data_IF_812759896509
#
_entry.id   IF_812759896509
#
_cell.length_a   1.000
_cell.length_b   1.000
_cell.length_c   1.000
_cell.angle_alpha   90.00
_cell.angle_beta   90.00
_cell.angle_gamma   90.00
#
_symmetry.space_group_name_H-M   'P 1'
#
loop_
_entity.id
_entity.type
_entity.pdbx_description
1 polymer ?
#
# COMPACT_ATOMS: atom_id res chain seq x y z
N UNK A 1 -4.03 -13.76 32.46
CA UNK A 1 -5.01 -14.26 30.97
C UNK A 1 -4.19 -13.27 30.04
N UNK A 2 -3.15 -13.97 29.14
CA UNK A 2 -2.55 -12.69 28.54
C UNK A 2 -3.26 -12.55 26.87
N UNK A 3 -3.61 -11.56 26.47
CA UNK A 3 -4.40 -10.94 25.25
C UNK A 3 -3.01 -11.06 24.48
N UNK A 4 -1.75 -11.13 24.49
CA UNK A 4 -0.61 -11.77 23.53
C UNK A 4 -0.98 -13.08 22.77
N UNK A 5 -1.75 -13.87 22.85
CA UNK A 5 -1.84 -14.77 22.13
C UNK A 5 -2.97 -15.24 20.98
N UNK A 6 -3.75 -14.12 20.89
CA UNK A 6 -4.70 -14.66 20.15
C UNK A 6 -4.34 -13.52 18.61
N UNK A 7 -3.39 -13.01 18.60
CA UNK A 7 -3.05 -12.44 17.15
C UNK A 7 -2.43 -13.14 16.35
N UNK A 8 -1.34 -14.23 17.14
CA UNK A 8 -0.75 -15.55 16.34
C UNK A 8 -1.11 -16.93 15.84
N UNK A 9 -2.92 -16.98 16.39
CA UNK A 9 -3.38 -18.04 15.96
C UNK A 9 -4.19 -17.83 14.51
N UNK A 10 -4.55 -16.52 14.23
CA UNK A 10 -4.86 -15.93 13.11
C UNK A 10 -4.39 -16.33 11.58
N UNK A 11 -2.89 -16.55 11.88
CA UNK A 11 -1.95 -16.53 10.35
C UNK A 11 -1.60 -18.13 10.16
N UNK A 12 -2.44 -18.92 10.60
CA UNK A 12 -2.03 -20.25 10.71
C UNK A 12 -1.99 -21.15 9.60
N UNK A 13 -2.83 -20.45 8.47
CA UNK A 13 -2.95 -21.70 6.77
C UNK A 13 -3.04 -21.04 5.57
N UNK A 14 -2.57 -20.04 5.71
CA UNK A 14 -2.08 -19.72 4.08
C UNK A 14 -0.49 -19.67 3.69
N UNK A 15 -0.16 -20.97 3.15
CA UNK A 15 1.26 -20.57 2.87
C UNK A 15 2.37 -20.03 3.00
N UNK A 16 3.25 -20.54 3.97
CA UNK A 16 3.81 -20.05 4.63
C UNK A 16 5.81 -19.72 3.98
N UNK A 17 5.51 -20.00 2.48
CA UNK A 17 6.43 -19.82 1.37
C UNK A 17 6.27 -18.11 0.89
N UNK A 18 4.89 -17.76 0.78
CA UNK A 18 4.37 -16.67 0.32
C UNK A 18 4.45 -15.84 1.10
N UNK A 19 4.54 -15.89 2.48
CA UNK A 19 4.85 -15.11 4.06
C UNK A 19 5.90 -14.61 4.03
N UNK A 20 6.73 -15.87 4.06
CA UNK A 20 7.99 -15.69 3.93
C UNK A 20 8.52 -14.54 3.34
N UNK A 21 8.34 -14.79 1.88
CA UNK A 21 8.80 -13.45 1.11
C UNK A 21 8.27 -11.96 0.85
N UNK A 22 6.86 -12.19 1.29
CA UNK A 22 6.34 -10.81 2.09
C UNK A 22 6.99 -10.22 3.47
N UNK A 23 7.78 -11.16 4.41
CA UNK A 23 8.47 -11.04 5.20
C UNK A 23 9.95 -10.06 5.24
N UNK A 24 10.36 -10.90 4.15
CA UNK A 24 11.95 -10.03 3.42
C UNK A 24 11.54 -9.16 2.65
N UNK A 25 10.55 -8.66 2.24
CA UNK A 25 9.88 -7.32 1.44
C UNK A 25 9.95 -6.46 2.77
N UNK A 26 9.19 -6.94 3.90
CA UNK A 26 9.12 -6.40 5.17
C UNK A 26 10.24 -5.49 5.97
N UNK A 27 11.03 -5.29 5.27
CA UNK A 27 12.36 -4.23 5.69
C UNK A 27 11.74 -2.78 5.19
N UNK A 28 10.41 -2.61 4.83
CA UNK A 28 10.04 -1.28 4.38
C UNK A 28 9.27 -0.89 5.45
N UNK A 29 9.28 -1.05 7.32
CA UNK A 29 8.77 -0.07 7.94
C UNK A 29 9.25 -0.47 9.21
N UNK A 30 10.54 -0.05 9.10
CA UNK A 30 11.64 0.74 10.52
C UNK A 30 10.63 1.89 10.66
N UNK A 31 9.36 2.23 10.81
CA UNK A 31 8.61 3.06 11.45
C UNK A 31 9.49 3.63 12.69
N UNK A 32 10.55 4.84 12.74
CA UNK A 32 11.47 5.14 14.08
C UNK A 32 9.97 5.27 14.98
N UNK A 33 8.64 5.20 14.92
CA UNK A 33 8.09 5.80 15.93
C UNK A 33 6.93 4.52 16.39
N UNK A 34 7.44 3.91 17.56
CA UNK A 34 6.35 2.65 17.81
C UNK A 34 5.91 3.26 18.69
N UNK A 35 4.76 4.37 18.45
CA UNK A 35 3.72 4.88 19.36
C UNK A 35 2.37 3.71 18.78
N UNK A 36 2.25 3.12 20.06
CA UNK A 36 1.33 2.28 19.94
C UNK A 36 -0.43 2.40 18.80
N UNK A 37 -0.30 4.12 18.77
CA UNK A 37 -1.48 4.45 17.92
C UNK A 37 -1.07 4.23 16.05
N UNK A 38 0.26 4.14 16.11
CA UNK A 38 0.67 3.74 14.82
C UNK A 38 0.43 2.77 14.40
N UNK A 39 0.81 1.45 15.44
CA UNK A 39 0.77 0.16 14.74
C UNK A 39 -0.77 -0.47 15.03
N UNK A 40 -1.43 0.05 15.41
CA UNK A 40 -3.04 -0.26 14.64
C UNK A 40 -3.59 -0.01 13.52
N UNK A 41 -3.27 1.61 12.91
CA UNK A 41 -3.51 1.92 12.10
C UNK A 41 -2.25 1.17 10.77
N UNK A 42 -1.29 1.61 10.59
CA UNK A 42 -0.53 0.80 9.97
C UNK A 42 -0.47 -0.82 9.78
N UNK A 43 -1.30 -1.72 10.61
CA UNK A 43 -1.30 -3.12 10.28
C UNK A 43 -2.66 -2.88 9.77
N UNK A 44 -3.69 -2.27 9.83
CA UNK A 44 -4.90 -2.49 8.70
C UNK A 44 -4.38 -1.93 7.44
N UNK A 45 -3.72 -0.70 7.18
CA UNK A 45 -3.13 0.09 6.22
C UNK A 45 -2.71 -1.33 5.26
N UNK A 46 -1.87 -2.15 6.11
CA UNK A 46 -0.53 -3.32 5.36
C UNK A 46 -1.34 -4.70 5.41
N UNK A 47 -2.83 -4.40 6.22
CA UNK A 47 -2.98 -5.61 5.90
C UNK A 47 -3.75 -5.63 4.47
N UNK A 48 -4.31 -3.92 3.95
CA UNK A 48 -5.31 -4.11 3.00
C UNK A 48 -4.10 -4.27 1.79
N UNK A 49 -2.96 -3.60 2.23
CA UNK A 49 -2.07 -3.90 0.83
C UNK A 49 -2.02 -5.29 0.39
N UNK A 50 -1.82 -6.21 1.87
CA UNK A 50 -1.41 -7.93 1.25
C UNK A 50 -2.81 -8.12 0.31
N UNK A 51 -3.74 -7.74 0.80
CA UNK A 51 -4.89 -8.42 0.54
C UNK A 51 -5.10 -7.98 -0.94
N UNK A 52 -4.55 -6.68 -1.34
CA UNK A 52 -4.92 -5.80 -2.90
C UNK A 52 -3.20 -6.74 -3.51
N UNK A 53 -2.63 -7.35 -3.02
CA UNK A 53 -1.73 -8.31 -3.96
C UNK A 53 -2.04 -9.73 -4.22
N UNK A 54 -2.91 -10.06 -2.93
CA UNK A 54 -3.28 -11.47 -3.34
C UNK A 54 -4.14 -11.32 -4.35
N UNK A 55 -5.54 -10.16 -4.09
CA UNK A 55 -6.47 -10.08 -5.63
C UNK A 55 -5.65 -9.90 -6.97
N UNK A 56 -5.12 -9.16 -7.02
CA UNK A 56 -3.95 -9.28 -8.35
C UNK A 56 -3.33 -10.37 -8.54
N UNK A 57 -2.86 -11.27 -7.90
CA UNK A 57 -2.16 -12.56 -8.09
C UNK A 57 -3.62 -13.59 -8.48
N UNK A 58 -4.99 -13.46 -8.20
CA UNK A 58 -5.58 -13.63 -8.62
C UNK A 58 -6.56 -13.32 -9.88
N UNK A 59 -5.70 -12.28 -10.49
CA UNK A 59 -6.23 -11.59 -11.34
C UNK A 59 -7.40 -10.77 -11.11
N UNK A 60 -7.59 -10.57 -10.08
CA UNK A 60 -9.06 -10.15 -9.32
C UNK A 60 -8.78 -8.12 -9.65
N UNK A 61 -8.27 -7.56 -10.67
CA UNK A 61 -7.99 -6.15 -10.53
C UNK A 61 -8.88 -5.15 -9.99
N UNK A 62 -9.93 -5.68 -10.13
CA UNK A 62 -10.73 -4.55 -9.64
C UNK A 62 -11.09 -4.19 -8.21
N UNK A 63 -11.12 -5.82 -7.34
CA UNK A 63 -10.82 -6.05 -5.74
C UNK A 63 -9.28 -4.75 -5.78
N UNK A 64 -8.17 -5.62 -6.19
CA UNK A 64 -6.93 -5.03 -6.32
C UNK A 64 -6.98 -3.77 -5.46
N UNK A 65 -7.78 -2.98 -6.87
CA UNK A 65 -7.55 -1.54 -6.67
C UNK A 65 -8.42 -1.00 -5.94
N UNK A 66 -9.61 -1.37 -5.68
CA UNK A 66 -10.53 -0.51 -4.57
C UNK A 66 -9.80 -0.84 -2.88
N UNK A 67 -9.34 -2.17 -3.01
CA UNK A 67 -8.68 -2.37 -1.52
C UNK A 67 -7.43 -1.33 -1.37
N UNK A 68 -6.38 -1.23 -2.77
CA UNK A 68 -5.24 -0.20 -2.33
C UNK A 68 -6.17 1.02 -2.28
N UNK A 69 -7.12 1.47 -3.18
CA UNK A 69 -7.78 2.98 -2.79
C UNK A 69 -8.73 3.09 -1.66
N UNK A 70 -8.51 2.41 -0.86
CA UNK A 70 -9.16 2.09 0.45
C UNK A 70 -7.63 2.37 1.53
N UNK A 71 -6.59 1.68 1.24
CA UNK A 71 -5.62 1.42 2.12
C UNK A 71 -5.35 3.20 1.90
N UNK A 72 -5.25 3.58 0.87
CA UNK A 72 -4.66 4.94 0.65
C UNK A 72 -5.64 5.85 1.76
N UNK A 73 -6.61 6.21 1.71
CA UNK A 73 -7.64 6.76 2.10
C UNK A 73 -7.50 6.55 3.79
N UNK A 74 -7.24 5.53 4.30
CA UNK A 74 -6.74 5.16 5.61
C UNK A 74 -5.57 5.67 6.02
N UNK A 75 -4.67 5.61 5.29
CA UNK A 75 -3.35 7.04 5.66
C UNK A 75 -3.95 8.66 6.35
N UNK A 76 -4.56 8.83 5.84
CA UNK A 76 -5.34 10.37 5.84
C UNK A 76 -5.35 10.43 7.75
N UNK A 77 -5.75 9.42 8.07
CA UNK A 77 -6.54 8.97 9.50
C UNK A 77 -4.69 9.72 10.42
N UNK A 78 -3.64 9.21 9.63
CA UNK A 78 -2.45 8.89 10.04
C UNK A 78 -1.64 10.32 9.87
N UNK A 79 -2.35 11.66 9.14
CA UNK A 79 -1.59 12.41 8.36
C UNK A 79 -1.16 13.48 9.65
N UNK A 80 -2.08 13.73 10.88
CA UNK A 80 -2.00 14.46 11.86
C UNK A 80 -1.50 13.91 13.55
N UNK A 81 -0.56 12.72 12.86
CA UNK A 81 -0.27 12.20 14.33
C UNK A 81 1.01 12.28 13.78
N UNK A 82 2.27 11.97 15.02
CA UNK A 82 3.86 11.36 14.98
C UNK A 82 3.72 10.40 13.72
N UNK A 83 3.02 9.45 12.99
CA UNK A 83 3.25 8.72 12.36
C UNK A 83 3.21 9.56 10.53
N UNK A 84 2.95 10.67 10.50
CA UNK A 84 2.53 11.08 9.46
C UNK A 84 3.80 10.60 8.00
N UNK A 85 4.82 10.45 8.80
CA UNK A 85 6.22 9.99 8.03
C UNK A 85 5.93 8.74 7.42
N UNK A 86 5.28 7.77 8.12
CA UNK A 86 4.52 6.60 7.62
C UNK A 86 3.80 6.52 6.48
N UNK A 87 2.90 7.12 7.27
CA UNK A 87 1.60 7.30 6.28
C UNK A 87 2.04 7.39 5.07
N UNK A 88 2.91 9.08 4.96
CA UNK A 88 3.34 9.13 3.51
C UNK A 88 4.09 8.08 2.97
N UNK A 89 5.40 7.51 3.65
CA UNK A 89 5.45 6.23 2.85
C UNK A 89 4.50 4.90 2.30
N UNK A 90 3.75 4.76 3.28
CA UNK A 90 2.50 3.88 2.17
C UNK A 90 1.52 3.98 1.50
N UNK A 91 1.56 5.57 1.57
CA UNK A 91 0.80 6.77 0.01
C UNK A 91 1.70 6.82 -0.82
N UNK A 92 3.06 6.33 -0.92
CA UNK A 92 3.64 5.95 -1.91
C UNK A 92 4.27 4.68 -2.57
N UNK A 93 4.14 3.90 -2.21
CA UNK A 93 4.20 2.51 -1.83
C UNK A 93 2.39 1.64 -2.67
N UNK A 94 1.65 2.12 -2.51
CA UNK A 94 0.14 2.06 -2.74
C UNK A 94 0.05 2.99 -4.05
N UNK A 95 0.55 4.22 -4.02
CA UNK A 95 0.73 5.03 -5.43
C UNK A 95 1.44 3.72 -6.71
N UNK A 96 2.44 3.26 -6.36
CA UNK A 96 3.23 2.47 -7.11
C UNK A 96 2.36 1.36 -7.36
N UNK A 97 2.23 0.26 -6.15
CA UNK A 97 1.58 -0.86 -6.56
C UNK A 97 0.11 -0.48 -7.94
N UNK A 98 -0.73 0.80 -7.82
CA UNK A 98 -1.82 0.95 -8.68
C UNK A 98 -1.05 1.63 -9.94
N UNK A 99 0.09 2.14 -10.05
CA UNK A 99 1.11 2.28 -11.25
C UNK A 99 1.09 1.16 -11.66
N UNK A 100 1.53 0.35 -11.26
CA UNK A 100 2.01 -1.20 -11.54
C UNK A 100 0.64 -1.97 -12.22
N UNK A 101 -0.35 -2.00 -11.12
CA UNK A 101 -1.41 -2.58 -11.62
C UNK A 101 -2.33 -1.88 -12.85
N UNK A 102 -2.23 -0.74 -13.18
CA UNK A 102 -2.20 0.26 -14.35
C UNK A 102 -1.56 -0.01 -15.47
N UNK A 103 -0.34 -0.61 -15.55
CA UNK A 103 0.60 -0.83 -16.42
C UNK A 103 0.54 -2.47 -17.03
N UNK A 104 -0.29 -3.24 -15.56
CA UNK A 104 -0.12 -4.32 -16.65
C UNK A 104 -1.60 -4.45 -16.85
N UNK A 105 -2.57 -4.05 -16.74
CA UNK A 105 -3.77 -3.46 -17.06
C UNK A 105 -3.59 -3.20 -18.93
N UNK A 106 -3.11 -1.90 -18.79
CA UNK A 106 -2.64 -1.22 -20.01
C UNK A 106 -2.49 -2.32 -21.32
N UNK A 107 -1.42 -3.18 -20.97
CA UNK A 107 -0.87 -4.49 -21.27
C UNK A 107 -1.74 -5.24 -21.99
N UNK A 108 -2.98 -5.51 -21.14
CA UNK A 108 -3.64 -6.67 -21.35
C UNK A 108 -4.98 -5.97 -22.18
N UNK A 109 -5.10 -4.98 -22.64
CA UNK A 109 -6.19 -4.15 -23.51
C UNK A 109 -5.29 -3.59 -24.34
N UNK A 110 -4.34 -3.67 -24.23
CA UNK A 110 -3.49 -3.09 -25.86
C UNK A 110 -2.98 -4.28 -26.26
N UNK A 111 -3.29 -4.70 -27.60
CA UNK A 111 -2.56 -5.39 -28.37
C UNK A 111 -3.22 -6.54 -29.19
N UNK A 112 -2.45 -7.73 -29.55
CA UNK A 112 -3.15 -8.47 -30.71
C UNK A 112 -4.15 -9.02 -30.18
N UNK A 113 -3.38 -9.66 -28.71
CA UNK A 113 -4.69 -10.45 -27.55
C UNK A 113 -5.12 -9.66 -26.66
N UNK A 114 -5.88 -8.69 -26.94
CA UNK A 114 -6.50 -7.71 -26.16
C UNK A 114 -7.85 -7.95 -25.60
N UNK A 115 -7.83 -8.05 -24.74
CA UNK A 115 -9.19 -8.81 -23.41
C UNK A 115 -9.64 -7.60 -23.01
N UNK A 116 -10.99 -7.58 -23.74
CA UNK A 116 -11.99 -6.40 -22.99
C UNK A 116 -11.85 -6.18 -21.89
N UNK A 117 -12.29 -7.58 -20.96
CA UNK A 117 -12.90 -7.50 -19.78
C UNK A 117 -12.29 -6.77 -19.00
N UNK A 118 -11.25 -6.63 -19.07
CA UNK A 118 -9.85 -5.32 -18.03
C UNK A 118 -10.14 -3.95 -18.01
N UNK A 119 -10.85 -3.73 -19.37
CA UNK A 119 -11.33 -2.37 -20.00
C UNK A 119 -11.77 -1.51 -18.55
N UNK A 120 -12.62 -2.02 -17.89
CA UNK A 120 -12.97 -1.42 -16.83
C UNK A 120 -12.04 -1.03 -15.36
N UNK A 121 -11.54 -2.08 -15.48
CA UNK A 121 -10.40 -2.41 -14.50
C UNK A 121 -9.52 -1.21 -14.74
N UNK A 122 -9.07 -0.92 -16.13
CA UNK A 122 -7.52 -0.10 -16.78
C UNK A 122 -8.10 1.16 -16.82
N UNK A 123 -9.54 1.49 -16.53
CA UNK A 123 -10.10 2.91 -16.53
C UNK A 123 -10.61 3.40 -14.99
N UNK A 124 -10.42 2.32 -14.22
CA UNK A 124 -10.61 2.37 -12.76
C UNK A 124 -9.73 3.05 -12.53
N UNK A 125 -8.48 2.30 -12.73
CA UNK A 125 -7.11 2.25 -12.01
C UNK A 125 -6.52 3.69 -12.64
N UNK A 126 -6.72 4.22 -13.59
CA UNK A 126 -6.73 5.54 -14.59
C UNK A 126 -7.06 6.74 -13.71
N UNK A 127 -8.49 6.48 -13.83
CA UNK A 127 -9.15 7.48 -12.93
C UNK A 127 -8.57 7.56 -11.41
N UNK A 128 -8.44 6.06 -10.64
CA UNK A 128 -7.97 6.53 -9.23
C UNK A 128 -6.43 6.93 -8.73
N UNK A 129 -5.68 6.81 -9.96
CA UNK A 129 -3.89 7.03 -10.50
C UNK A 129 -4.49 9.13 -10.32
N UNK A 130 -5.16 9.28 -11.37
CA UNK A 130 -5.25 10.69 -11.22
C UNK A 130 -6.02 11.86 -10.54
N UNK A 131 -6.74 11.22 -9.45
CA UNK A 131 -7.33 11.42 -8.29
C UNK A 131 -6.36 11.70 -7.08
N UNK A 132 -5.61 10.39 -7.12
CA UNK A 132 -4.39 10.34 -5.74
C UNK A 132 -3.06 11.60 -6.09
N UNK A 133 -2.88 11.45 -7.31
CA UNK A 133 -2.09 12.34 -7.87
C UNK A 133 -2.15 13.82 -8.10
N UNK A 134 -3.47 14.53 -7.78
CA UNK A 134 -4.24 15.51 -7.16
C UNK A 134 -4.20 15.97 -6.09
N UNK A 135 -4.16 14.88 -5.04
CA UNK A 135 -4.07 14.74 -3.22
C UNK A 135 -2.87 14.94 -3.02
N UNK A 136 -1.77 14.18 -3.82
CA UNK A 136 -0.10 14.58 -3.31
C UNK A 136 -0.08 15.84 -3.90
N UNK A 137 -0.18 16.59 -4.97
CA UNK A 137 0.14 17.80 -5.24
C UNK A 137 -0.69 19.23 -4.01
N UNK A 138 -1.96 18.80 -3.71
CA UNK A 138 -2.04 19.24 -2.53
C UNK A 138 -1.63 19.20 -1.73
N UNK A 139 -1.20 18.11 -1.02
CA UNK A 139 -0.22 17.63 0.33
C UNK A 139 1.32 18.01 0.26
N UNK A 140 1.63 18.49 -1.39
CA UNK A 140 3.20 18.59 -1.33
C UNK A 140 3.36 20.00 -0.26
N UNK A 141 2.44 20.78 -0.10
CA UNK A 141 2.39 22.11 0.80
C UNK A 141 3.24 21.30 2.02
N UNK A 142 3.39 20.56 2.48
CA UNK A 142 3.84 19.87 3.55
C UNK A 142 5.23 19.04 3.54
N UNK A 143 5.51 18.82 2.19
CA UNK A 143 6.77 17.99 2.17
C UNK A 143 7.80 18.73 1.03
N UNK A 144 7.43 19.94 1.56
CA UNK A 144 9.11 20.30 1.17
C UNK A 144 10.22 20.11 2.17
N UNK A 145 10.45 19.30 2.76
CA UNK A 145 11.79 18.55 3.27
C UNK A 145 12.85 18.19 2.08
N UNK A 146 14.03 18.25 1.77
CA UNK A 146 14.83 17.37 0.75
C UNK A 146 14.62 15.92 0.92
N UNK A 147 14.46 15.23 0.06
CA UNK A 147 14.91 13.64 -0.14
C UNK A 147 16.10 13.23 0.20
N UNK A 148 17.24 13.84 0.76
CA UNK A 148 18.49 13.44 1.13
C UNK A 148 18.40 12.83 2.48
N UNK A 149 17.37 13.87 3.45
CA UNK A 149 17.28 13.55 5.04
C UNK A 149 16.05 12.43 5.22
N UNK A 150 16.04 11.62 4.25
CA UNK A 150 15.81 10.32 4.37
C UNK A 150 16.16 8.88 4.34
N UNK A 151 17.62 9.19 4.56
CA UNK A 151 18.44 8.08 4.92
C UNK A 151 19.75 8.62 6.19
N UNK A 152 19.06 9.84 6.51
CA UNK A 152 20.20 10.43 7.61
C UNK A 152 20.12 9.83 9.01
N UNK A 153 20.95 8.99 9.44
CA UNK A 153 21.22 8.75 11.20
C UNK A 153 20.67 8.01 11.87
N UNK A 154 21.23 6.64 11.77
CA UNK A 154 20.91 6.13 13.01
C UNK A 154 22.06 4.70 13.40
N UNK A 155 23.05 6.25 13.47
CA UNK A 155 24.19 5.29 14.26
C UNK A 155 25.13 6.80 15.00
N UNK A 156 24.20 6.96 16.31
CA UNK A 156 24.81 7.20 17.04
C UNK A 156 24.27 6.30 18.78
#
# INVERSE_FOLDING_TARGET
MDKKSKITELFSQTNTKHLKKIQEKIELVNCPLKAMMCETHLITIYKSFLESEQFRAEKNFDKSIETLHSAFYKTNELLNHPCTRCANLYRLNIIDSLENIHGELKKLVKGIFANKRYYSSYLKADKILKELESEKLTNKFYVNEPKEKYLGNYLN
#
